data_IF_747838733957
#
_entry.id   IF_747838733957
#
_cell.length_a   1.000
_cell.length_b   1.000
_cell.length_c   1.000
_cell.angle_alpha   90.00
_cell.angle_beta   90.00
_cell.angle_gamma   90.00
#
_symmetry.space_group_name_H-M   'P 1'
#
loop_
_entity.id
_entity.type
_entity.pdbx_description
1 polymer ?
#
# COMPACT_ATOMS: atom_id res chain seq x y z
N UNK A 1 -13.82 21.89 6.72
CA UNK A 1 -12.97 21.44 7.30
C UNK A 1 -11.87 20.11 7.37
N UNK A 2 -10.73 20.30 6.52
CA UNK A 2 -10.23 19.26 6.68
C UNK A 2 -9.92 18.23 7.67
N UNK A 3 -10.46 16.77 6.97
CA UNK A 3 -10.11 15.84 8.56
C UNK A 3 -8.72 15.06 7.98
N UNK A 4 -8.68 14.71 9.40
CA UNK A 4 -7.15 13.89 9.30
C UNK A 4 -6.89 13.22 7.85
N UNK A 5 -5.32 12.83 7.44
CA UNK A 5 -5.47 11.77 6.50
C UNK A 5 -4.97 11.02 6.47
N UNK A 6 -4.77 10.41 5.62
CA UNK A 6 -4.56 8.76 5.01
C UNK A 6 -3.01 8.95 4.61
N UNK A 7 -2.08 7.81 5.49
CA UNK A 7 -1.07 7.38 4.72
C UNK A 7 -1.21 5.77 4.49
N UNK A 8 -0.59 5.14 3.61
CA UNK A 8 -0.85 4.09 2.98
C UNK A 8 0.62 3.37 3.37
N UNK A 9 0.54 2.62 4.01
CA UNK A 9 2.59 2.12 4.38
C UNK A 9 2.76 0.87 3.82
N UNK A 10 3.56 -0.10 4.36
CA UNK A 10 3.80 -1.58 4.25
C UNK A 10 4.98 -1.85 3.43
N UNK A 11 5.29 -3.12 3.72
CA UNK A 11 6.03 -3.50 2.38
C UNK A 11 5.78 -3.23 0.84
N UNK A 12 6.84 -2.70 -0.32
CA UNK A 12 6.09 -2.72 -1.21
C UNK A 12 5.86 -3.99 -1.78
N UNK A 13 4.62 -4.26 -2.88
CA UNK A 13 4.32 -5.69 -3.91
C UNK A 13 2.97 -6.00 -2.12
N UNK A 14 2.61 -5.20 -1.17
CA UNK A 14 1.53 -6.07 -0.52
C UNK A 14 -0.02 -5.43 -0.76
N UNK A 15 0.36 -4.60 -2.19
CA UNK A 15 -1.18 -4.08 -2.21
C UNK A 15 -1.46 -2.50 -2.26
N UNK A 16 -0.44 -2.00 -1.72
CA UNK A 16 -0.80 -0.65 -1.09
C UNK A 16 -1.29 0.03 -2.54
N UNK A 17 -1.18 0.40 -3.51
CA UNK A 17 -1.49 0.55 -4.74
C UNK A 17 -3.48 0.32 -4.83
N UNK A 18 -3.10 -0.84 -4.90
CA UNK A 18 -4.92 -1.22 -4.65
C UNK A 18 -5.65 -0.69 -4.04
N UNK A 19 -5.10 -0.89 -2.34
CA UNK A 19 -6.07 0.02 -1.28
C UNK A 19 -5.95 1.80 -2.09
N UNK A 20 -5.16 2.45 -2.22
CA UNK A 20 -4.78 3.81 -2.16
C UNK A 20 -6.16 3.86 -3.84
N UNK A 21 -6.15 3.26 -4.80
CA UNK A 21 -7.01 3.19 -5.76
C UNK A 21 -8.71 2.92 -5.05
N UNK A 22 -8.37 2.05 -4.53
CA UNK A 22 -9.87 1.51 -3.43
C UNK A 22 -10.62 3.02 -2.37
N UNK A 23 -9.62 3.60 -2.15
CA UNK A 23 -10.23 4.76 -1.01
C UNK A 23 -10.09 6.06 -2.00
N UNK A 24 -9.81 6.02 -3.41
CA UNK A 24 -9.78 7.41 -4.59
C UNK A 24 -10.91 7.23 -4.83
N UNK A 25 -11.65 6.30 -4.40
CA UNK A 25 -13.12 5.94 -5.71
C UNK A 25 -13.92 6.81 -4.34
N UNK A 26 -14.18 6.51 -3.17
CA UNK A 26 -14.56 7.35 -2.16
C UNK A 26 -15.04 9.05 -2.43
N UNK A 27 -16.22 9.31 -2.32
CA UNK A 27 -16.87 10.35 -2.64
C UNK A 27 -15.87 11.79 -1.59
N UNK A 28 -15.21 11.41 -0.15
CA UNK A 28 -14.87 12.32 0.59
C UNK A 28 -13.18 12.13 0.45
N UNK A 29 -12.43 10.85 -0.51
CA UNK A 29 -10.88 11.45 -0.02
C UNK A 29 -10.58 11.34 -1.23
N UNK A 30 -9.54 12.45 -1.54
CA UNK A 30 -8.51 12.18 -2.62
C UNK A 30 -7.37 11.46 -2.87
N UNK A 31 -7.10 10.64 -3.92
CA UNK A 31 -5.91 10.18 -3.75
C UNK A 31 -4.85 11.01 -4.59
N UNK A 32 -3.87 10.78 -3.29
CA UNK A 32 -2.76 11.70 -4.15
C UNK A 32 -1.30 10.56 -5.13
N UNK A 33 -1.69 11.12 -6.38
CA UNK A 33 -1.29 10.25 -7.76
C UNK A 33 0.02 9.97 -7.99
N UNK A 34 0.47 10.49 -6.61
CA UNK A 34 2.52 9.55 -6.63
C UNK A 34 3.15 9.06 -5.36
N UNK A 35 4.07 8.55 -5.41
CA UNK A 35 4.87 8.28 -4.08
C UNK A 35 5.59 9.50 -3.93
N UNK A 36 4.98 10.21 -2.74
CA UNK A 36 6.07 11.96 -2.86
C UNK A 36 6.78 11.60 -1.53
N UNK A 37 7.27 10.56 -0.57
CA UNK A 37 8.49 10.39 0.00
C UNK A 37 8.59 11.37 0.84
N UNK A 38 7.58 12.68 1.15
CA UNK A 38 7.20 13.34 2.01
C UNK A 38 8.21 13.01 3.65
N UNK A 39 7.77 11.72 4.04
CA UNK A 39 8.27 11.12 5.20
C UNK A 39 10.00 11.31 5.35
N UNK A 40 10.44 11.25 4.25
CA UNK A 40 12.28 11.51 4.00
C UNK A 40 12.52 12.61 3.48
N UNK A 41 11.86 14.00 3.48
CA UNK A 41 12.16 15.13 3.12
C UNK A 41 12.80 15.96 3.79
N UNK A 42 13.46 17.38 4.06
CA UNK A 42 13.32 18.25 5.09
C UNK A 42 12.05 18.91 5.32
N UNK A 43 12.32 19.42 6.37
CA UNK A 43 10.64 20.06 7.02
C UNK A 43 10.62 20.79 6.26
N UNK A 44 10.87 21.59 5.36
CA UNK A 44 10.52 22.65 4.46
C UNK A 44 9.26 22.04 3.49
N UNK A 45 10.10 21.12 2.79
CA UNK A 45 9.74 20.16 1.43
C UNK A 45 8.24 19.25 2.24
N UNK A 46 8.74 18.54 3.04
CA UNK A 46 7.37 18.08 3.48
C UNK A 46 6.12 18.98 4.15
N UNK A 47 6.20 19.76 4.99
CA UNK A 47 5.03 21.10 4.89
C UNK A 47 4.84 21.32 3.41
N UNK A 48 5.33 21.64 2.79
CA UNK A 48 5.09 22.27 1.27
C UNK A 48 4.19 21.04 0.97
N UNK A 49 4.63 19.67 0.71
CA UNK A 49 3.86 18.51 0.20
C UNK A 49 2.68 18.50 0.97
N UNK A 50 2.43 18.26 2.05
CA UNK A 50 1.37 18.17 2.95
C UNK A 50 0.19 19.20 2.69
N UNK A 51 0.33 20.51 2.27
CA UNK A 51 0.07 21.39 2.21
C UNK A 51 -0.46 21.33 0.53
N UNK A 52 0.57 21.11 -0.41
CA UNK A 52 -0.43 20.75 -1.50
C UNK A 52 -1.00 19.40 -1.88
N UNK A 53 -1.29 18.76 -0.72
CA UNK A 53 -1.77 17.75 -0.89
C UNK A 53 -3.42 18.03 -0.57
N UNK A 54 -3.38 18.81 0.63
CA UNK A 54 -4.66 19.48 0.91
C UNK A 54 -5.21 20.30 0.56
N UNK A 55 -4.42 21.27 -0.70
CA UNK A 55 -4.98 22.28 -1.82
C UNK A 55 -5.52 21.10 -3.00
N UNK A 56 -4.90 20.28 -3.07
CA UNK A 56 -5.76 19.45 -4.83
C UNK A 56 -6.94 18.43 -4.36
N UNK A 57 -6.89 18.22 -2.79
CA UNK A 57 -8.14 17.67 -1.72
C UNK A 57 -9.45 18.53 -2.08
N UNK A 58 -9.13 19.42 -1.51
CA UNK A 58 -9.91 20.73 -1.45
C UNK A 58 -10.55 20.97 -3.14
N UNK A 59 -9.44 21.57 -3.78
CA UNK A 59 -9.96 21.41 -5.10
C UNK A 59 -10.64 20.52 -6.07
N UNK A 60 -10.49 18.97 -5.16
CA UNK A 60 -11.54 18.19 -6.01
C UNK A 60 -12.77 17.86 -5.07
N UNK A 61 -13.11 19.06 -4.26
CA UNK A 61 -14.16 19.19 -3.23
C UNK A 61 -14.21 17.63 -1.88
N UNK A 62 -12.78 17.48 -2.01
CA UNK A 62 -12.69 16.23 -1.03
C UNK A 62 -12.22 16.77 0.04
N UNK A 63 -12.49 16.23 1.75
CA UNK A 63 -12.32 16.57 2.65
C UNK A 63 -11.28 15.87 3.24
N UNK A 64 -10.39 15.16 2.72
CA UNK A 64 -9.68 14.26 2.96
C UNK A 64 -8.95 13.93 2.25
N UNK A 65 -7.01 14.05 2.16
CA UNK A 65 -6.55 13.04 1.52
C UNK A 65 -6.04 11.53 1.46
N UNK A 66 -5.59 10.46 0.91
CA UNK A 66 -5.06 9.42 1.34
C UNK A 66 -3.72 9.72 0.22
N UNK A 67 -1.82 9.58 0.79
CA UNK A 67 -0.92 9.12 0.00
C UNK A 67 -0.34 8.12 0.30
N UNK A 68 0.16 7.31 -0.58
CA UNK A 68 0.68 6.17 -0.78
C UNK A 68 2.22 5.90 -0.75
N UNK A 69 3.04 5.68 0.16
CA UNK A 69 4.27 5.57 -0.60
C UNK A 69 4.72 4.67 0.66
N UNK A 70 5.13 3.09 0.25
CA UNK A 70 4.88 1.95 0.91
C UNK A 70 5.98 2.31 1.96
N UNK A 71 7.45 2.85 2.01
CA UNK A 71 8.86 2.83 2.42
C UNK A 71 8.42 3.67 3.98
N UNK A 72 7.04 4.55 3.72
CA UNK A 72 7.17 5.50 4.80
C UNK A 72 6.62 4.66 6.37
N UNK A 73 6.78 3.51 6.22
CA UNK A 73 6.57 2.56 7.27
C UNK A 73 8.14 2.72 8.03
N UNK A 74 9.08 3.05 7.77
CA UNK A 74 10.25 3.66 8.42
C UNK A 74 10.63 4.69 9.12
N UNK A 75 9.46 5.52 9.00
CA UNK A 75 8.96 7.25 9.34
C UNK A 75 7.83 7.23 9.92
N UNK A 76 7.55 5.97 10.72
CA UNK A 76 5.98 6.70 11.21
C UNK A 76 6.28 7.40 12.43
N UNK A 77 6.75 7.70 13.38
CA UNK A 77 7.47 8.76 14.17
C UNK A 77 7.19 9.98 13.52
N UNK A 78 8.38 10.24 12.48
CA UNK A 78 8.07 11.15 11.69
C UNK A 78 6.71 11.72 11.06
N UNK A 79 6.20 10.73 10.44
CA UNK A 79 5.03 11.55 10.32
C UNK A 79 4.13 11.87 11.23
N UNK A 80 3.75 11.16 12.06
CA UNK A 80 2.94 11.74 13.41
C UNK A 80 3.15 12.92 13.73
N UNK A 81 4.81 13.18 13.55
CA UNK A 81 5.12 14.60 14.60
C UNK A 81 5.04 15.67 13.09
N UNK A 82 4.80 15.43 11.93
CA UNK A 82 4.47 15.87 10.93
C UNK A 82 2.98 16.30 10.48
N UNK A 83 1.90 15.48 10.88
CA UNK A 83 0.86 14.93 10.96
C UNK A 83 0.13 14.34 12.10
N UNK A 84 0.04 15.41 13.42
CA UNK A 84 -0.57 14.39 14.35
C UNK A 84 -1.71 13.67 14.40
N UNK A 85 -2.69 14.07 13.36
CA UNK A 85 -3.88 13.54 13.37
C UNK A 85 -4.22 12.35 11.90
N UNK A 86 -3.26 12.38 11.56
CA UNK A 86 -2.85 11.16 10.46
C UNK A 86 -2.90 9.74 10.47
N UNK A 87 -3.76 9.58 9.85
CA UNK A 87 -4.48 7.90 10.14
C UNK A 87 -3.67 6.76 9.20
N UNK A 88 -2.92 6.02 9.99
CA UNK A 88 -1.89 4.97 9.05
C UNK A 88 -2.38 4.06 8.59
N UNK A 89 -2.48 3.38 7.77
CA UNK A 89 -3.05 2.12 7.06
C UNK A 89 -1.98 1.36 6.24
N UNK A 90 -1.31 0.35 7.15
CA UNK A 90 0.30 -0.81 7.45
C UNK A 90 -0.71 -1.39 6.15
N UNK A 91 -0.32 -1.76 4.92
CA UNK A 91 -0.57 -3.34 4.19
C UNK A 91 0.57 -4.01 4.43
N UNK A 92 -0.46 -5.37 5.09
CA UNK A 92 0.66 -6.59 5.51
C UNK A 92 0.45 -7.57 4.43
N UNK A 93 1.22 -8.65 4.34
CA UNK A 93 1.10 -9.40 2.53
C UNK A 93 1.80 -10.69 3.18
N UNK A 94 1.80 -11.97 2.71
CA UNK A 94 2.40 -13.11 2.98
C UNK A 94 3.74 -12.54 2.55
N UNK A 95 4.96 -12.93 3.04
CA UNK A 95 6.19 -12.45 2.67
C UNK A 95 6.75 -13.27 1.91
N UNK A 96 6.12 -14.85 1.86
CA UNK A 96 6.58 -15.62 0.35
C UNK A 96 6.09 -14.97 -1.11
N UNK A 97 4.73 -14.33 -0.69
CA UNK A 97 4.39 -13.82 -1.89
C UNK A 97 4.97 -12.66 -2.37
N UNK A 98 5.11 -11.34 -1.54
CA UNK A 98 5.99 -10.36 -1.65
C UNK A 98 7.46 -10.68 -1.89
N UNK A 99 8.37 -12.06 -1.60
CA UNK A 99 9.65 -12.00 -2.24
C UNK A 99 9.31 -12.28 -4.12
N UNK A 100 8.57 -13.55 -4.05
CA UNK A 100 7.82 -14.00 -5.50
C UNK A 100 8.19 -12.56 -6.65
N UNK A 101 6.72 -11.91 -5.45
CA UNK A 101 6.81 -10.41 -6.32
C UNK A 101 8.13 -9.66 -6.88
N UNK A 102 8.88 -9.16 -5.86
CA UNK A 102 9.76 -8.78 -6.12
C UNK A 102 11.20 -9.71 -7.10
N UNK A 103 11.03 -11.07 -6.51
CA UNK A 103 12.02 -11.46 -7.94
C UNK A 103 11.44 -11.65 -9.08
N UNK A 104 10.20 -11.36 -9.70
CA UNK A 104 9.97 -11.12 -10.90
C UNK A 104 10.53 -9.34 -11.25
N UNK A 105 10.80 -8.56 -10.57
CA UNK A 105 11.27 -7.41 -10.87
C UNK A 105 12.51 -7.25 -10.37
N UNK A 106 13.08 -8.01 -10.14
CA UNK A 106 14.47 -7.73 -9.46
C UNK A 106 15.53 -8.79 -9.72
N UNK A 107 15.10 -9.81 -9.87
CA UNK A 107 15.72 -11.27 -10.11
C UNK A 107 16.16 -11.78 -8.50
N UNK A 108 16.40 -10.99 -7.45
CA UNK A 108 16.19 -11.52 -6.30
C UNK A 108 14.82 -11.70 -5.37
N UNK A 109 15.07 -13.66 -4.75
CA UNK A 109 13.87 -13.95 -3.95
C UNK A 109 14.65 -13.40 -2.86
N UNK A 110 15.41 -14.02 -2.31
CA UNK A 110 16.01 -13.66 -0.87
C UNK A 110 16.42 -11.82 -0.67
N UNK A 111 16.63 -11.17 -1.28
CA UNK A 111 16.31 -9.62 -1.34
C UNK A 111 14.41 -9.66 -1.01
N UNK A 112 14.12 -10.04 -1.63
CA UNK A 112 12.72 -9.87 -1.43
C UNK A 112 12.42 -10.32 -0.27
N UNK A 113 12.79 -11.22 0.54
CA UNK A 113 12.08 -11.56 1.90
C UNK A 113 13.30 -10.77 2.62
N UNK A 114 14.07 -10.45 2.55
CA UNK A 114 15.08 -9.48 3.45
C UNK A 114 14.45 -8.34 3.28
N UNK A 115 13.71 -7.76 2.50
CA UNK A 115 13.15 -6.28 2.57
C UNK A 115 11.94 -6.96 3.48
N UNK A 116 10.68 -7.75 2.88
CA UNK A 116 9.68 -7.81 4.14
C UNK A 116 9.97 -7.94 5.21
N UNK A 117 11.27 -8.72 5.90
CA UNK A 117 11.35 -8.64 6.77
C UNK A 117 11.28 -7.25 7.76
N UNK A 118 12.21 -6.53 6.90
CA UNK A 118 12.95 -5.46 7.52
C UNK A 118 12.07 -4.29 7.42
N UNK A 119 11.01 -3.99 6.60
CA UNK A 119 9.98 -3.26 6.37
C UNK A 119 8.82 -3.71 7.51
N UNK A 120 8.63 -4.88 7.32
CA UNK A 120 7.10 -4.93 8.45
C UNK A 120 7.56 -4.81 9.77
N UNK A 121 9.47 -5.74 9.81
CA UNK A 121 9.53 -5.04 11.51
C UNK A 121 9.51 -3.89 12.21
N UNK A 122 10.11 -2.75 10.90
CA UNK A 122 9.65 -1.31 11.04
C UNK A 122 8.29 -0.90 11.50
N UNK A 123 7.66 -1.32 11.20
CA UNK A 123 5.99 -1.19 11.44
C UNK A 123 5.65 -1.83 12.72
N UNK A 124 5.74 -2.90 12.98
CA UNK A 124 5.52 -4.04 14.82
C UNK A 124 5.35 -3.19 15.75
N UNK A 125 6.17 -1.93 15.91
CA UNK A 125 5.79 -1.01 17.40
C UNK A 125 4.64 -0.73 16.97
N UNK A 126 4.23 -0.27 16.61
CA UNK A 126 2.79 0.70 15.90
C UNK A 126 1.68 -0.04 15.95
N UNK A 127 1.81 -1.56 15.89
CA UNK A 127 0.56 -1.84 15.46
C UNK A 127 -0.59 -1.91 16.87
N UNK A 128 -0.18 -1.24 17.95
CA UNK A 128 -1.70 -1.23 19.17
C UNK A 128 -1.70 0.23 19.37
N UNK A 129 -1.19 0.85 18.28
CA UNK A 129 -1.43 2.40 17.93
C UNK A 129 -2.73 2.64 17.70
N UNK A 130 -3.43 3.88 18.25
CA UNK A 130 -4.89 3.95 17.49
C UNK A 130 -4.81 4.78 16.34
N UNK A 131 -3.80 5.58 15.60
CA UNK A 131 -3.73 6.00 14.77
C UNK A 131 -3.03 5.08 13.54
N UNK A 132 -3.20 3.64 14.04
CA UNK A 132 -3.05 2.72 13.07
C UNK A 132 -3.91 1.53 12.83
N UNK A 133 -4.10 1.64 11.43
CA UNK A 133 -4.70 0.07 11.29
C UNK A 133 -4.27 -1.30 10.25
N UNK A 134 -4.05 -2.24 10.30
CA UNK A 134 -3.32 -3.19 9.75
C UNK A 134 -4.22 -3.62 9.01
N UNK A 135 -3.70 -3.89 7.89
CA UNK A 135 -4.80 -4.58 6.42
C UNK A 135 -4.33 -5.91 6.08
N UNK A 136 -4.60 -6.78 5.87
CA UNK A 136 -3.83 -7.85 5.53
C UNK A 136 -4.27 -7.64 4.01
N UNK A 137 -3.93 -8.35 3.04
CA UNK A 137 -3.76 -7.96 1.60
C UNK A 137 -4.51 -9.52 1.53
N UNK A 138 -4.11 -10.60 2.26
CA UNK A 138 -5.66 -11.68 2.21
C UNK A 138 -7.06 -11.90 2.04
N UNK A 139 -7.29 -10.74 3.34
CA UNK A 139 -8.71 -10.49 3.20
C UNK A 139 -9.02 -9.50 2.77
N UNK A 140 -7.80 -8.51 1.95
CA UNK A 140 -8.71 -7.19 0.91
C UNK A 140 -9.35 -8.30 0.12
N UNK A 141 -8.36 -8.96 -0.48
CA UNK A 141 -8.90 -10.08 -1.48
C UNK A 141 -9.65 -10.70 -1.47
N UNK A 142 -9.80 -11.71 0.04
CA UNK A 142 -10.78 -13.04 0.14
C UNK A 142 -12.46 -11.91 0.30
N UNK A 143 -11.99 -10.85 1.00
CA UNK A 143 -13.29 -10.21 1.82
C UNK A 143 -13.15 -8.82 1.61
N UNK A 144 -13.13 -8.79 0.57
CA UNK A 144 -13.53 -7.23 0.07
C UNK A 144 -13.92 -6.06 0.92
N UNK A 145 -15.51 -6.52 0.79
CA UNK A 145 -16.35 -5.21 1.28
C UNK A 145 -16.21 -5.75 3.31
N UNK A 146 -16.05 -6.21 3.65
CA UNK A 146 -15.69 -6.18 5.41
C UNK A 146 -14.53 -5.80 5.45
N UNK A 147 -13.18 -6.28 5.09
CA UNK A 147 -12.29 -5.25 4.99
C UNK A 147 -12.25 -4.16 5.06
N UNK A 148 -12.77 -3.24 3.91
CA UNK A 148 -13.11 -2.61 3.51
C UNK A 148 -13.60 -1.32 4.43
N UNK A 149 -15.01 -2.08 5.00
CA UNK A 149 -15.68 -1.75 5.92
C UNK A 149 -14.92 -1.43 7.31
N UNK A 150 -13.99 -2.42 7.79
CA UNK A 150 -13.30 -2.17 8.64
C UNK A 150 -12.63 -1.12 8.93
N UNK A 151 -11.74 -0.79 7.29
CA UNK A 151 -11.20 0.68 7.19
C UNK A 151 -11.96 1.64 7.39
N UNK A 152 -13.12 2.07 7.12
CA UNK A 152 -13.66 3.16 6.93
C UNK A 152 -14.34 3.55 8.20
N UNK A 153 -14.61 2.53 9.13
CA UNK A 153 -15.34 2.55 10.36
C UNK A 153 -13.70 3.15 11.51
N UNK A 154 -12.59 2.23 11.18
CA UNK A 154 -11.44 2.86 11.53
C UNK A 154 -10.47 4.39 11.32
N UNK A 155 -11.38 5.02 9.85
CA UNK A 155 -10.92 6.18 9.39
C UNK A 155 -12.38 7.15 9.51
N UNK A 156 -12.98 6.51 10.30
CA UNK A 156 -14.51 7.34 10.73
C UNK A 156 -15.13 7.91 9.16
N UNK A 157 -15.22 6.56 8.47
CA UNK A 157 -15.93 7.38 7.22
C UNK A 157 -17.18 6.29 7.24
N UNK A 158 -18.04 6.55 5.96
CA UNK A 158 -19.45 5.52 5.50
C UNK A 158 -18.45 4.43 4.29
N UNK A 159 -19.01 3.60 4.02
CA UNK A 159 -18.73 2.59 3.27
C UNK A 159 -19.47 2.81 2.06
N UNK A 160 -19.02 3.00 1.08
CA UNK A 160 -19.39 3.50 -0.60
C UNK A 160 -19.15 2.28 -1.35
N UNK A 161 -19.71 1.69 -2.25
CA UNK A 161 -20.10 0.90 -3.71
C UNK A 161 -18.97 0.85 -4.54
N UNK A 162 -18.64 2.62 -4.81
CA UNK A 162 -17.69 3.21 -5.79
C UNK A 162 -16.21 2.55 -5.24
N UNK A 163 -15.80 2.53 -4.06
CA UNK A 163 -14.92 1.96 -3.49
C UNK A 163 -14.50 0.57 -4.78
N UNK A 164 -15.51 -0.39 -4.58
CA UNK A 164 -15.27 -1.57 -5.22
C UNK A 164 -15.14 -1.88 -6.62
N UNK A 165 -15.71 -0.90 -7.14
CA UNK A 165 -15.75 -0.40 -8.75
C UNK A 165 -14.79 0.86 -9.13
N UNK A 166 -13.06 0.81 -8.35
CA UNK A 166 -12.16 1.71 -8.33
C UNK A 166 -11.65 1.45 -9.91
N UNK A 167 -12.01 0.12 -10.55
CA UNK A 167 -11.15 0.14 -11.83
C UNK A 167 -12.28 0.57 -13.20
N UNK A 168 -13.16 1.14 -12.76
CA UNK A 168 -14.24 1.82 -12.90
C UNK A 168 -13.62 3.62 -14.11
N UNK A 169 -12.92 4.02 -12.61
CA UNK A 169 -12.54 5.27 -12.66
C UNK A 169 -10.99 5.08 -13.52
N UNK A 170 -10.64 5.66 -14.34
CA UNK A 170 -9.34 5.62 -15.65
C UNK A 170 -8.47 6.40 -14.72
N UNK A 171 -7.22 5.85 -14.37
CA UNK A 171 -6.01 6.44 -13.22
C UNK A 171 -5.18 6.56 -14.00
N UNK A 172 -4.39 7.47 -14.10
CA UNK A 172 -3.11 7.85 -14.96
C UNK A 172 -2.12 8.33 -14.02
N UNK A 173 -1.71 7.65 -12.92
CA UNK A 173 -1.00 8.15 -11.80
C UNK A 173 0.29 7.94 -12.32
N UNK A 174 0.47 6.33 -12.89
CA UNK A 174 2.06 6.08 -13.27
C UNK A 174 2.54 6.31 -14.65
N UNK A 175 1.71 6.35 -15.79
CA UNK A 175 1.67 6.11 -16.84
C UNK A 175 0.16 6.75 -18.01
N UNK A 176 0.07 7.48 -18.63
CA UNK A 176 -0.61 7.61 -19.71
C UNK A 176 -1.12 6.52 -20.45
N UNK A 177 -0.27 5.57 -20.22
CA UNK A 177 -0.90 4.20 -21.06
C UNK A 177 -1.62 3.62 -20.58
N UNK A 178 -3.25 3.01 -20.78
CA UNK A 178 -3.49 2.28 -19.88
C UNK A 178 -3.81 1.09 -20.52
N UNK A 179 -2.99 0.58 -21.79
CA UNK A 179 -2.70 -0.86 -22.07
C UNK A 179 -1.97 -1.90 -21.49
N UNK A 180 -2.32 -2.72 -21.15
CA UNK A 180 -1.03 -3.92 -20.39
C UNK A 180 -0.07 -4.25 -21.67
N UNK A 181 1.05 -3.15 -20.54
CA UNK A 181 2.60 -3.59 -21.33
C UNK A 181 2.93 -4.96 -21.33
N UNK A 182 4.13 -5.33 -22.66
CA UNK A 182 5.04 -6.56 -22.93
C UNK A 182 5.22 -7.76 -21.63
N UNK A 183 5.91 -6.46 -20.66
CA UNK A 183 6.46 -6.90 -19.69
C UNK A 183 6.23 -6.40 -17.79
N UNK A 184 6.43 -6.84 -17.06
CA UNK A 184 5.90 -5.90 -15.48
C UNK A 184 7.41 -5.26 -15.00
N UNK A 185 8.60 -5.14 -15.50
CA UNK A 185 9.35 -4.95 -14.74
C UNK A 185 10.45 -3.43 -16.14
N UNK A 186 11.50 -3.42 -15.71
CA UNK A 186 12.19 -2.64 -16.46
C UNK A 186 12.26 -0.76 -17.03
N UNK A 187 11.35 -0.67 -18.24
CA UNK A 187 11.33 0.78 -18.89
C UNK A 187 9.44 0.35 -18.80
N UNK A 188 9.34 -0.66 -18.72
CA UNK A 188 7.45 -0.85 -18.47
C UNK A 188 6.59 -0.89 -17.52
N UNK A 189 7.63 -1.09 -16.39
CA UNK A 189 7.64 -1.19 -14.90
C UNK A 189 6.11 0.16 -14.37
N UNK A 190 6.47 0.93 -14.81
CA UNK A 190 5.41 2.53 -14.77
C UNK A 190 4.26 2.05 -15.58
N UNK A 191 4.08 1.77 -16.36
CA UNK A 191 2.96 1.47 -17.38
C UNK A 191 2.34 -0.01 -16.81
N UNK A 192 3.38 -0.79 -16.22
CA UNK A 192 2.51 -2.23 -15.53
C UNK A 192 1.92 -2.01 -14.45
N UNK A 193 2.35 -0.92 -13.36
CA UNK A 193 1.28 -0.12 -12.63
C UNK A 193 0.15 0.32 -12.44
N UNK A 194 0.21 1.14 -13.48
CA UNK A 194 -0.54 1.89 -14.44
C UNK A 194 -1.95 1.06 -14.63
N UNK A 195 -1.42 0.38 -15.75
CA UNK A 195 -2.75 -1.29 -16.16
C UNK A 195 -3.44 -1.81 -14.76
N UNK A 196 -2.28 -2.07 -13.75
CA UNK A 196 -2.90 -3.01 -12.89
C UNK A 196 -3.95 -2.04 -12.08
N UNK A 197 -3.71 -1.09 -11.50
CA UNK A 197 -4.55 0.04 -10.93
C UNK A 197 -5.98 0.23 -11.67
N UNK A 198 -5.90 -0.21 -12.75
CA UNK A 198 -7.33 -0.14 -13.99
C UNK A 198 -8.13 -1.75 -13.96
N UNK A 199 -7.33 -2.47 -13.31
CA UNK A 199 -7.94 -4.05 -13.32
C UNK A 199 -9.21 -4.11 -12.38
N UNK A 200 -10.07 -4.59 -12.72
CA UNK A 200 -10.87 -5.69 -10.98
C UNK A 200 -9.77 -6.33 -10.05
N UNK A 201 -10.05 -6.03 -8.92
CA UNK A 201 -9.57 -6.81 -8.06
C UNK A 201 -9.13 -8.15 -8.43
N UNK A 202 -7.87 -7.90 -8.33
CA UNK A 202 -6.97 -9.59 -8.72
C UNK A 202 -6.51 -10.02 -7.72
N UNK A 203 -6.51 -11.64 -7.80
CA UNK A 203 -6.03 -12.61 -6.40
C UNK A 203 -4.63 -12.53 -6.78
N UNK A 204 -3.42 -12.53 -5.85
CA UNK A 204 -2.24 -12.17 -6.10
C UNK A 204 -1.69 -13.56 -5.13
N UNK A 205 -2.60 -13.88 -4.49
CA UNK A 205 -1.78 -15.01 -3.17
C UNK A 205 -1.37 -16.24 -3.90
N UNK A 206 -0.58 -16.93 -3.17
CA UNK A 206 -0.56 -18.36 -3.09
C UNK A 206 0.83 -18.66 -4.84
N UNK A 207 1.33 -17.32 -5.32
CA UNK A 207 2.64 -17.38 -5.97
C UNK A 207 3.80 -18.42 -5.50
N UNK A 208 4.44 -17.99 -3.97
CA UNK A 208 5.31 -18.58 -3.38
C UNK A 208 4.78 -20.30 -3.85
N UNK A 209 3.54 -21.07 -3.50
CA UNK A 209 3.29 -22.30 -4.00
C UNK A 209 3.91 -22.76 -5.64
N UNK A 210 4.69 -22.37 -6.10
CA UNK A 210 5.06 -22.76 -7.32
C UNK A 210 6.68 -22.73 -7.36
N UNK A 211 7.23 -22.28 -5.57
CA UNK A 211 8.63 -22.28 -5.36
C UNK A 211 9.07 -24.06 -5.75
N UNK A 212 10.25 -23.73 -5.88
CA UNK A 212 11.20 -25.29 -5.31
C UNK A 212 11.13 -24.87 -3.68
N UNK A 213 11.58 -26.49 -3.45
CA UNK A 213 11.84 -26.66 -2.17
C UNK A 213 13.10 -26.00 -2.18
N UNK A 214 14.18 -26.64 -2.47
CA UNK A 214 15.26 -25.07 -2.46
C UNK A 214 15.25 -23.83 -1.79
N UNK A 215 14.03 -23.07 -3.20
CA UNK A 215 13.49 -21.43 -2.82
C UNK A 215 12.57 -21.62 -1.82
N UNK A 216 11.81 -22.36 -1.16
CA UNK A 216 10.87 -22.10 0.18
C UNK A 216 11.71 -22.42 1.32
N UNK A 217 12.59 -23.19 1.63
CA UNK A 217 13.55 -23.46 2.53
C UNK A 217 14.51 -21.96 2.70
N UNK A 218 14.64 -21.84 1.63
CA UNK A 218 15.94 -20.44 1.74
C UNK A 218 15.26 -19.13 2.22
N UNK A 219 13.33 -18.82 1.92
CA UNK A 219 12.76 -17.99 2.16
C UNK A 219 12.27 -18.54 3.83
N UNK A 220 12.21 -19.41 4.30
CA UNK A 220 11.48 -19.75 5.31
C UNK A 220 12.90 -19.82 6.61
N UNK A 221 14.34 -20.22 5.80
CA UNK A 221 15.69 -19.83 6.57
C UNK A 221 15.26 -18.47 7.06
N UNK A 222 15.27 -17.05 6.26
CA UNK A 222 15.71 -15.67 6.60
C UNK A 222 13.91 -14.98 7.53
N UNK A 223 12.73 -15.77 7.00
CA UNK A 223 11.37 -15.28 7.12
C UNK A 223 10.72 -15.46 8.32
N UNK A 224 11.20 -16.76 8.81
CA UNK A 224 10.40 -18.13 9.57
C UNK A 224 10.07 -17.26 10.75
N UNK A 225 10.66 -16.80 11.09
CA UNK A 225 10.30 -16.14 13.26
C UNK A 225 9.10 -15.03 12.66
N UNK A 226 9.31 -14.15 12.21
CA UNK A 226 7.96 -13.20 11.29
C UNK A 226 7.22 -13.40 10.25
N UNK A 227 7.25 -14.26 9.64
CA UNK A 227 5.93 -15.48 9.03
C UNK A 227 5.30 -15.72 10.19
N UNK A 228 5.93 -16.55 11.19
CA UNK A 228 5.16 -17.31 12.64
C UNK A 228 4.21 -16.44 12.75
N UNK A 229 5.07 -15.13 13.62
CA UNK A 229 4.80 -13.87 14.64
C UNK A 229 3.68 -13.32 14.06
N UNK A 230 3.43 -12.99 12.17
CA UNK A 230 2.10 -12.91 11.93
C UNK A 230 1.59 -13.65 11.06
N UNK A 231 1.33 -14.45 11.38
CA UNK A 231 0.23 -15.57 11.44
C UNK A 231 0.32 -16.10 10.40
N UNK A 232 1.33 -16.49 9.06
CA UNK A 232 1.67 -16.69 7.84
C UNK A 232 2.04 -18.20 7.80
N UNK A 233 2.30 -19.26 9.00
CA UNK A 233 2.89 -20.19 8.77
C UNK A 233 2.77 -21.11 10.54
#
# INVERSE_FOLDING_TARGET
MMKGPIVIVGCGHSGTSVLLAALGSHSEIFAVPQESSFGFMNEREAKKSLLDFSTQAAASEKRRWAEKTPKHIHKLERIFSLVPDAKVVIMLRDGRDVACSIRDRTGSLIGGIQRWVTDNTAGLPYWDDPRVHVVRYEDLVAHFEATMRNVMVFLKEEYEQEIRMFHKDEKKWYSNKLSRPPSSFGEYHNQYRNWQINQPLFDGRGRWKKLTADEYDSIETIGKDLLTKLGYI
#
